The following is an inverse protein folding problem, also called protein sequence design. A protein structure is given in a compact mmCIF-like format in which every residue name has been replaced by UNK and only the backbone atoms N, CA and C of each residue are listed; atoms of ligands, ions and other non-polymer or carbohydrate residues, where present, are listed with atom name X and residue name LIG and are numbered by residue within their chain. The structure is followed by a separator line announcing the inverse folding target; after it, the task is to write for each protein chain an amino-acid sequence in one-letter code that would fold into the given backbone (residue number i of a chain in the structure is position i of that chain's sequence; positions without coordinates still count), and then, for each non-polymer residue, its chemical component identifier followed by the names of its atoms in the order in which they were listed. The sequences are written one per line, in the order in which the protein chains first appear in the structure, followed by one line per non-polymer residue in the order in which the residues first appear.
data_IF_805130532100
#
_entry.id   IF_805130532100
#
_cell.length_a   1.000
_cell.length_b   1.000
_cell.length_c   1.000
_cell.angle_alpha   90.00
_cell.angle_beta   90.00
_cell.angle_gamma   90.00
#
_symmetry.space_group_name_H-M   'P 1'
#
loop_
_entity.id
_entity.type
_entity.pdbx_description
1 polymer ?
#
# COMPACT_ATOMS: atom_id res chain seq x y z
N UNK A 1 7.38 -11.66 22.43
CA UNK A 1 8.65 -10.73 21.73
C UNK A 1 8.73 -10.77 21.01
N UNK A 2 9.73 -9.69 20.13
CA UNK A 2 10.03 -10.00 18.96
C UNK A 2 10.88 -11.42 18.37
N UNK A 3 11.77 -11.73 19.58
CA UNK A 3 12.64 -12.93 19.43
C UNK A 3 11.74 -14.25 19.46
N UNK A 4 10.54 -14.27 19.82
CA UNK A 4 10.07 -15.16 19.06
C UNK A 4 8.78 -15.70 17.64
N UNK A 5 9.72 -14.69 16.79
CA UNK A 5 9.15 -14.14 15.17
C UNK A 5 10.11 -14.54 14.85
N UNK A 6 10.25 -16.39 13.93
CA UNK A 6 10.91 -16.33 12.79
C UNK A 6 11.24 -15.49 11.94
N UNK A 7 12.28 -14.66 11.12
CA UNK A 7 12.63 -13.47 10.51
C UNK A 7 11.61 -13.41 9.09
N UNK A 8 11.70 -14.69 8.58
CA UNK A 8 10.58 -14.68 6.96
C UNK A 8 8.93 -14.55 7.45
N UNK A 9 8.63 -15.03 8.60
CA UNK A 9 7.15 -14.83 8.87
C UNK A 9 6.69 -13.23 10.08
N UNK A 10 7.75 -12.72 10.36
CA UNK A 10 7.75 -11.38 10.45
C UNK A 10 7.28 -10.41 8.56
N UNK A 11 8.36 -10.61 8.09
CA UNK A 11 8.40 -10.27 6.61
C UNK A 11 7.04 -10.11 6.12
N UNK A 12 6.35 -11.25 6.31
CA UNK A 12 4.87 -11.22 5.42
C UNK A 12 3.46 -10.69 6.14
N UNK A 13 4.17 -10.19 7.75
CA UNK A 13 3.24 -9.34 8.45
C UNK A 13 3.26 -7.78 8.27
N UNK A 14 4.15 -7.69 7.91
CA UNK A 14 5.11 -5.94 8.13
C UNK A 14 5.47 -5.63 6.99
N UNK A 15 5.10 -4.68 6.44
CA UNK A 15 5.50 -4.10 5.29
C UNK A 15 5.50 -3.10 5.26
N UNK A 16 6.65 -2.58 4.53
CA UNK A 16 6.98 -1.34 4.46
C UNK A 16 6.78 -0.55 2.80
N UNK A 17 6.16 0.90 3.09
CA UNK A 17 6.36 1.68 1.85
C UNK A 17 6.87 3.09 2.28
N UNK A 18 8.09 3.23 1.16
CA UNK A 18 9.07 4.09 1.44
C UNK A 18 8.41 5.98 1.08
N UNK A 19 8.86 6.72 1.16
CA UNK A 19 8.47 8.05 0.04
C UNK A 19 8.88 7.88 -1.32
N UNK A 20 9.99 7.26 -1.57
CA UNK A 20 10.35 7.22 -2.80
C UNK A 20 10.20 5.51 -3.45
N UNK A 21 9.27 5.00 -3.70
CA UNK A 21 8.94 3.55 -3.69
C UNK A 21 10.21 3.43 -5.51
N UNK A 22 10.42 2.21 -5.26
CA UNK A 22 11.43 1.81 -6.04
C UNK A 22 10.81 0.16 -7.01
N UNK A 23 11.01 -0.14 -8.32
CA UNK A 23 10.43 -0.76 -9.43
C UNK A 23 11.82 -1.44 -10.11
N UNK A 24 11.28 -2.68 -10.27
CA UNK A 24 12.13 -3.30 -10.86
C UNK A 24 12.11 -2.70 -12.81
N UNK A 25 12.56 -2.63 -13.47
CA UNK A 25 12.64 -2.11 -14.79
C UNK A 25 11.76 -3.46 -16.01
N UNK A 26 10.43 -3.07 -15.84
CA UNK A 26 9.36 -4.46 -15.82
C UNK A 26 8.26 -3.23 -15.98
N UNK A 27 7.03 -4.04 -16.29
CA UNK A 27 5.87 -3.68 -16.05
C UNK A 27 5.35 -3.39 -15.12
N UNK A 28 4.30 -2.94 -14.77
CA UNK A 28 3.46 -2.15 -13.41
C UNK A 28 2.73 -3.76 -13.14
N UNK A 29 2.45 -4.18 -14.00
CA UNK A 29 1.78 -6.24 -13.44
C UNK A 29 2.73 -6.75 -12.89
N UNK A 30 4.10 -6.84 -13.72
CA UNK A 30 4.89 -7.60 -13.78
C UNK A 30 5.73 -7.16 -11.80
N UNK A 31 5.84 -5.97 -11.59
CA UNK A 31 6.67 -5.40 -10.28
C UNK A 31 5.15 -5.96 -9.59
N UNK A 32 3.88 -5.77 -9.18
CA UNK A 32 2.50 -6.25 -8.30
C UNK A 32 2.84 -8.11 -8.16
N UNK A 33 3.25 -8.34 -9.11
CA UNK A 33 3.19 -10.40 -9.19
C UNK A 33 4.70 -10.73 -8.59
N UNK A 34 5.66 -9.85 -8.69
CA UNK A 34 6.67 -10.19 -7.80
C UNK A 34 6.81 -11.03 -6.81
N UNK A 35 6.24 -10.13 -5.83
CA UNK A 35 5.74 -10.48 -3.96
C UNK A 35 5.48 -11.47 -3.99
N UNK A 36 5.01 -12.47 -5.08
CA UNK A 36 4.28 -13.98 -4.99
C UNK A 36 5.36 -15.10 -5.55
N UNK A 37 6.42 -14.63 -6.05
CA UNK A 37 7.41 -15.50 -6.49
C UNK A 37 8.10 -15.97 -5.14
N UNK A 38 7.65 -14.90 -3.97
CA UNK A 38 8.96 -15.49 -2.63
C UNK A 38 8.00 -16.47 -1.98
N UNK A 39 9.03 -17.30 -1.46
CA UNK A 39 8.63 -18.32 -1.03
C UNK A 39 7.71 -18.29 0.59
N UNK A 40 7.55 -17.15 0.70
CA UNK A 40 7.06 -16.96 2.03
C UNK A 40 5.17 -16.65 1.46
N UNK A 41 4.85 -16.03 0.32
CA UNK A 41 3.86 -15.61 -0.14
C UNK A 41 3.16 -17.04 -1.24
N UNK A 42 4.04 -17.96 -1.14
CA UNK A 42 4.08 -19.08 -2.58
C UNK A 42 2.41 -19.39 -2.49
N UNK A 43 1.56 -19.30 -0.96
CA UNK A 43 0.39 -19.88 -0.93
C UNK A 43 -0.31 -18.81 -1.11
N UNK A 44 -0.11 -17.42 -1.67
CA UNK A 44 -0.97 -16.36 -1.82
C UNK A 44 -1.49 -16.41 -3.54
N UNK A 45 -2.22 -15.78 -4.27
CA UNK A 45 -1.88 -15.43 -5.94
C UNK A 45 -2.23 -13.96 -6.18
N UNK A 46 -1.77 -13.63 -7.38
CA UNK A 46 -2.14 -12.31 -7.83
C UNK A 46 -3.40 -12.37 -8.49
N UNK A 47 -4.43 -11.15 -7.53
CA UNK A 47 -5.92 -11.11 -8.14
C UNK A 47 -5.78 -10.05 -9.07
N UNK A 48 -6.23 -10.19 -10.44
CA UNK A 48 -6.13 -8.83 -11.25
C UNK A 48 -7.34 -8.03 -10.97
N UNK A 49 -8.42 -8.67 -10.81
CA UNK A 49 -9.97 -8.16 -10.30
C UNK A 49 -9.72 -7.22 -9.44
N UNK A 50 -9.00 -7.77 -8.22
CA UNK A 50 -8.56 -6.99 -7.26
C UNK A 50 -8.05 -5.54 -7.46
N UNK A 51 -6.77 -5.84 -8.20
CA UNK A 51 -6.13 -4.31 -8.19
C UNK A 51 -6.83 -3.67 -9.10
N UNK A 52 -7.41 -4.12 -10.08
CA UNK A 52 -8.30 -3.14 -11.25
C UNK A 52 -9.42 -2.62 -10.15
N UNK A 53 -9.71 -3.28 -9.41
CA UNK A 53 -11.30 -2.42 -8.56
C UNK A 53 -10.32 -1.61 -7.67
N UNK A 54 -8.96 -1.49 -6.86
CA UNK A 54 -8.17 -0.75 -6.31
C UNK A 54 -7.72 0.66 -7.26
N UNK A 55 -7.45 0.30 -8.62
CA UNK A 55 -7.52 1.26 -9.12
C UNK A 55 -8.28 2.02 -9.43
N UNK A 56 -9.66 1.83 -9.83
CA UNK A 56 -10.78 2.42 -10.41
C UNK A 56 -11.12 3.56 -9.21
N UNK A 57 -11.05 2.95 -7.91
CA UNK A 57 -10.89 4.10 -6.90
C UNK A 57 -10.12 5.34 -7.01
N UNK A 58 -9.10 4.75 -7.58
CA UNK A 58 -8.08 6.45 -7.94
C UNK A 58 -8.49 7.50 -8.85
N UNK A 59 -9.50 6.32 -9.77
CA UNK A 59 -9.36 7.73 -11.21
C UNK A 59 -8.20 7.89 -11.71
N UNK A 60 -7.29 7.27 -11.76
CA UNK A 60 -6.00 7.63 -12.74
C UNK A 60 -6.86 7.71 -13.78
N UNK A 61 -5.52 8.99 -14.61
CA UNK A 61 -6.05 9.16 -16.04
C UNK A 61 -5.45 7.89 -17.03
N UNK A 62 -6.34 7.25 -17.92
CA UNK A 62 -6.07 6.37 -18.36
C UNK A 62 -5.68 6.76 -20.11
N UNK A 63 -5.09 6.31 -20.90
CA UNK A 63 -4.46 7.06 -22.23
C UNK A 63 -6.26 7.10 -22.93
N UNK A 64 -7.16 7.13 -22.86
CA UNK A 64 -8.44 7.11 -23.85
C UNK A 64 -9.03 8.07 -23.59
N UNK A 65 -8.28 9.55 -22.06
CA UNK A 65 -8.82 10.90 -21.94
C UNK A 65 -10.37 10.39 -21.51
N UNK A 66 -10.80 9.25 -20.99
CA UNK A 66 -11.97 9.35 -20.27
C UNK A 66 -11.84 9.31 -19.09
N UNK A 67 -12.30 10.66 -18.05
CA UNK A 67 -12.45 10.97 -16.75
C UNK A 67 -13.92 10.59 -16.17
N UNK A 68 -14.52 9.82 -17.26
CA UNK A 68 -15.91 9.32 -16.80
C UNK A 68 -16.23 8.05 -17.29
N UNK A 69 -16.28 6.84 -16.64
CA UNK A 69 -16.13 5.40 -16.78
C UNK A 69 -15.06 4.67 -16.32
N UNK A 70 -16.31 3.47 -16.30
CA UNK A 70 -15.38 2.51 -16.18
C UNK A 70 -13.93 2.07 -16.80
N UNK A 71 -12.56 2.58 -16.12
CA UNK A 71 -11.27 2.96 -16.66
C UNK A 71 -10.92 1.37 -17.07
N UNK A 72 -10.35 1.44 -18.52
CA UNK A 72 -9.49 -0.24 -18.63
C UNK A 72 -8.39 0.07 -18.03
N UNK A 73 -7.77 -0.03 -17.56
CA UNK A 73 -6.62 -0.26 -16.39
C UNK A 73 -5.34 -0.96 -16.92
N UNK A 74 -5.66 -1.92 -18.35
CA UNK A 74 -5.21 -3.41 -18.38
C UNK A 74 -3.45 -2.49 -18.93
N UNK A 75 -4.30 -1.44 -19.80
CA UNK A 75 -2.92 -0.86 -20.47
C UNK A 75 -2.03 -0.21 -19.27
N UNK A 76 -2.71 0.87 -18.45
CA UNK A 76 -2.19 1.30 -17.26
C UNK A 76 -0.99 -0.09 -16.78
N UNK A 77 -1.38 -1.16 -16.73
CA UNK A 77 -0.49 -2.57 -15.85
C UNK A 77 0.26 -3.00 -16.83
N UNK A 78 0.61 -2.63 -18.23
CA UNK A 78 1.39 -2.73 -19.14
C UNK A 78 2.50 -1.65 -19.34
N UNK A 79 2.05 -0.72 -19.00
CA UNK A 79 3.19 0.36 -18.34
C UNK A 79 4.59 -0.31 -18.18
N UNK A 80 5.83 0.27 -18.75
CA UNK A 80 7.54 0.22 -17.85
C UNK A 80 6.86 0.65 -16.33
N UNK A 81 6.72 0.07 -15.59
CA UNK A 81 7.39 0.97 -14.22
C UNK A 81 7.93 1.91 -13.70
N UNK A 82 9.22 2.18 -14.65
CA UNK A 82 10.00 3.57 -14.70
C UNK A 82 9.79 4.65 -14.97
N UNK A 83 8.24 4.46 -15.65
CA UNK A 83 7.60 5.08 -16.81
C UNK A 83 6.59 6.07 -15.95
N UNK A 84 6.40 5.68 -14.46
CA UNK A 84 5.40 6.03 -14.00
C UNK A 84 5.47 7.53 -13.13
N UNK A 85 4.90 8.61 -12.95
CA UNK A 85 4.70 9.70 -12.35
C UNK A 85 4.79 9.23 -11.06
N UNK A 86 5.24 9.76 -9.98
CA UNK A 86 5.50 10.15 -8.69
C UNK A 86 4.15 9.86 -7.43
N UNK A 87 3.17 10.26 -8.11
CA UNK A 87 1.79 9.85 -7.92
C UNK A 87 1.59 8.40 -7.99
N UNK A 88 1.44 7.88 -9.27
CA UNK A 88 1.32 6.62 -9.49
C UNK A 88 1.79 5.96 -9.01
N UNK A 89 3.53 5.94 -8.77
CA UNK A 89 4.44 4.87 -8.35
C UNK A 89 3.84 4.83 -6.76
N UNK A 90 3.73 6.00 -6.14
CA UNK A 90 2.88 5.72 -4.67
C UNK A 90 1.89 4.86 -4.55
N UNK A 91 0.88 5.03 -5.11
CA UNK A 91 -0.66 4.38 -5.45
C UNK A 91 0.14 2.86 -6.20
N UNK A 92 1.00 2.80 -7.28
CA UNK A 92 1.61 1.44 -7.25
C UNK A 92 2.18 0.28 -5.86
N UNK A 93 2.72 1.06 -5.34
CA UNK A 93 3.54 0.37 -4.02
C UNK A 93 2.58 0.39 -3.16
N UNK A 94 1.51 1.35 -2.33
CA UNK A 94 0.31 0.81 -1.94
C UNK A 94 -0.74 -0.65 -2.38
N UNK A 95 -0.76 -0.78 -3.57
CA UNK A 95 -1.70 -1.79 -4.38
C UNK A 95 -0.69 -3.11 -4.00
N UNK A 96 0.60 -2.63 -4.81
CA UNK A 96 1.99 -4.41 -4.41
C UNK A 96 1.34 -4.38 -2.80
N UNK A 97 1.67 -3.62 -2.22
CA UNK A 97 2.10 -3.98 -0.22
C UNK A 97 0.42 -4.55 0.13
N UNK A 98 -0.56 -4.07 -0.48
CA UNK A 98 -1.84 -4.37 0.17
C UNK A 98 -2.34 -5.63 -0.24
N UNK A 99 -2.06 -6.09 -1.38
CA UNK A 99 -2.56 -7.28 -2.04
C UNK A 99 -1.66 -8.72 -1.55
N UNK A 100 -0.91 -8.14 -0.38
CA UNK A 100 0.12 -9.24 0.59
C UNK A 100 -0.61 -9.56 1.64
N UNK A 101 -1.88 -8.72 2.21
CA UNK A 101 -2.65 -8.41 3.13
C UNK A 101 -1.16 -8.21 4.57
N UNK A 102 -1.04 -7.50 4.68
CA UNK A 102 0.26 -6.83 5.83
C UNK A 102 -0.97 -6.78 7.09
N UNK A 103 -0.39 -7.19 7.98
CA UNK A 103 -1.00 -6.80 9.73
C UNK A 103 -0.26 -5.04 9.92
N UNK A 104 0.51 -4.74 9.67
CA UNK A 104 1.25 -3.44 10.52
C UNK A 104 2.11 -2.98 8.55
N UNK A 105 1.42 -1.98 8.31
CA UNK A 105 2.14 -0.85 7.49
C UNK A 105 3.11 0.14 8.11
N UNK A 106 4.17 -0.21 7.89
CA UNK A 106 5.18 1.22 8.13
C UNK A 106 5.03 2.55 6.94
N UNK A 107 4.80 3.76 6.71
CA UNK A 107 4.71 4.71 5.48
C UNK A 107 5.37 5.40 6.23
N UNK A 108 6.42 5.80 4.88
CA UNK A 108 7.20 6.80 5.16
C UNK A 108 6.93 7.77 3.72
N UNK A 109 5.94 9.23 4.93
CA UNK A 109 5.96 9.78 3.92
C UNK A 109 4.85 9.58 2.78
N UNK A 110 4.10 8.34 2.35
CA UNK A 110 3.05 7.97 1.55
C UNK A 110 2.10 8.93 0.68
N UNK A 111 2.35 9.90 1.06
CA UNK A 111 1.48 11.07 0.07
C UNK A 111 1.95 11.97 -0.06
N UNK A 112 3.37 12.04 -0.42
CA UNK A 112 3.88 13.11 -0.43
C UNK A 112 4.24 13.71 -1.80
N UNK A 113 4.11 12.79 -3.12
CA UNK A 113 3.96 12.91 -4.80
C UNK A 113 2.28 12.81 -5.06
N UNK A 114 1.02 12.98 -3.83
CA UNK A 114 -0.08 12.86 -4.57
C UNK A 114 -0.58 14.53 -4.41
N UNK A 115 -2.10 14.51 -5.19
CA UNK A 115 -2.62 16.27 -4.98
C UNK A 115 -3.43 15.77 -3.87
N UNK A 116 -4.39 16.88 -3.58
CA UNK A 116 -5.12 16.50 -2.49
C UNK A 116 -6.37 15.38 -2.23
N UNK A 117 -6.94 15.36 -3.70
CA UNK A 117 -7.58 14.11 -4.25
C UNK A 117 -7.60 13.11 -4.39
N UNK A 118 -5.85 12.88 -4.51
CA UNK A 118 -5.51 10.85 -4.64
C UNK A 118 -5.41 11.35 -3.48
N UNK A 119 -4.57 12.00 -3.00
CA UNK A 119 -4.43 11.79 -1.20
C UNK A 119 -5.53 10.95 0.01
N UNK A 120 -6.71 11.64 -0.83
CA UNK A 120 -7.58 11.49 0.60
C UNK A 120 -8.03 10.39 -0.13
N UNK A 121 -8.13 9.62 -1.46
CA UNK A 121 -8.71 8.31 -1.81
C UNK A 121 -7.75 7.29 -1.93
N UNK A 122 -5.98 7.58 -1.09
CA UNK A 122 -5.16 6.80 -0.39
C UNK A 122 -5.42 6.70 0.94
N UNK A 123 -6.28 7.10 1.95
CA UNK A 123 -6.31 7.66 3.34
C UNK A 123 -7.90 6.74 3.08
N UNK A 124 -8.47 7.13 2.09
CA UNK A 124 -9.84 6.01 2.35
C UNK A 124 -9.64 4.37 2.34
N UNK A 125 -8.80 4.11 0.97
CA UNK A 125 -8.49 2.98 0.85
C UNK A 125 -7.63 2.10 2.31
N UNK A 126 -6.70 2.97 2.55
CA UNK A 126 -6.06 2.50 3.88
C UNK A 126 -6.73 1.70 5.14
N UNK A 127 -7.84 2.79 5.40
CA UNK A 127 -9.25 3.08 6.41
C UNK A 127 -9.93 1.50 6.08
N UNK A 128 -10.31 1.86 4.83
CA UNK A 128 -10.83 0.10 4.48
C UNK A 128 -10.00 -1.02 4.60
N UNK A 129 -9.10 -0.88 4.49
CA UNK A 129 -8.28 -1.80 4.74
C UNK A 129 -7.73 -2.47 6.19
N UNK A 130 -7.80 -1.37 6.85
CA UNK A 130 -7.34 -1.76 8.54
C UNK A 130 -8.81 -2.08 8.96
N UNK A 131 -10.35 -1.67 8.53
CA UNK A 131 -11.30 -2.34 8.99
C UNK A 131 -12.04 -3.07 8.36
N UNK A 132 -11.42 -3.78 7.09
CA UNK A 132 -12.03 -4.95 6.20
C UNK A 132 -11.09 -6.40 6.76
N UNK A 133 -11.90 -7.87 7.07
CA UNK A 133 -11.07 -8.43 7.53
C UNK A 133 -10.37 -9.71 6.38
N UNK A 134 -9.28 -10.09 7.28
CA UNK A 134 -8.80 -10.66 6.18
C UNK A 134 -9.76 -12.34 5.51
N UNK A 135 -9.78 -12.21 3.92
CA UNK A 135 -11.11 -13.39 3.49
C UNK A 135 -10.11 -14.58 3.62
N UNK A 136 -9.21 -15.26 4.50
CA UNK A 136 -8.85 -16.36 4.45
C UNK A 136 -8.67 -16.82 6.01
N UNK A 137 -9.55 -16.58 6.88
CA UNK A 137 -9.37 -17.05 8.37
C UNK A 137 -10.46 -17.61 8.93
N UNK A 138 -10.81 -18.91 8.41
CA UNK A 138 -12.10 -19.76 8.72
C UNK A 138 -11.32 -20.50 9.67
N UNK A 139 -10.24 -20.07 10.77
CA UNK A 139 -10.00 -21.44 11.41
C UNK A 139 -9.14 -20.63 13.22
N UNK A 140 -9.88 -19.63 13.32
CA UNK A 140 -9.85 -18.82 14.82
C UNK A 140 -10.80 -18.19 15.15
N UNK A 141 -11.64 -18.80 15.04
CA UNK A 141 -12.79 -18.37 16.86
C UNK A 141 -11.95 -16.82 17.98
N UNK A 142 -12.53 -16.13 17.75
CA UNK A 142 -12.78 -15.16 18.74
C UNK A 142 -11.32 -14.05 18.88
N UNK A 143 -10.21 -13.80 17.67
CA UNK A 143 -9.30 -12.81 17.68
C UNK A 143 -9.30 -12.04 16.30
N UNK A 144 -10.44 -10.94 15.84
CA UNK A 144 -9.90 -10.23 14.55
C UNK A 144 -8.97 -10.01 14.54
N UNK A 145 -8.20 -10.29 13.46
CA UNK A 145 -6.69 -9.72 13.08
C UNK A 145 -6.75 -8.20 13.19
N UNK A 146 -6.31 -7.63 14.41
CA UNK A 146 -6.14 -5.91 14.02
C UNK A 146 -5.12 -5.89 13.19
N UNK A 147 -5.27 -5.33 12.08
CA UNK A 147 -4.38 -4.30 11.43
C UNK A 147 -4.24 -2.60 11.98
N UNK A 148 -2.40 -2.47 12.02
CA UNK A 148 -2.29 -1.32 12.38
C UNK A 148 -1.12 -0.38 11.60
N UNK A 149 -0.52 0.85 11.09
CA UNK A 149 0.09 1.48 10.65
C UNK A 149 0.72 2.46 11.23
N UNK A 150 2.07 2.85 11.37
CA UNK A 150 3.27 3.86 11.59
C UNK A 150 3.09 4.85 10.48
N UNK A 151 2.53 5.78 10.59
CA UNK A 151 2.69 6.69 9.59
C UNK A 151 3.83 8.01 10.28
N UNK A 152 5.07 8.07 8.92
CA UNK A 152 5.71 9.46 9.18
C UNK A 152 5.14 10.18 8.37
N UNK A 153 5.08 11.37 8.84
CA UNK A 153 4.42 12.71 7.34
C UNK A 153 5.06 13.84 8.15
N UNK A 154 5.16 15.25 7.63
CA UNK A 154 5.48 16.22 7.70
C UNK A 154 4.65 17.09 7.77
N UNK A 155 3.39 16.49 7.51
CA UNK A 155 1.79 17.06 7.79
C UNK A 155 0.61 16.65 8.97
N UNK A 156 1.23 17.68 9.73
CA UNK A 156 0.33 17.68 11.03
C UNK A 156 -1.48 17.30 11.06
N UNK A 157 -1.81 17.94 9.95
CA UNK A 157 -3.32 17.74 9.71
C UNK A 157 -3.57 16.50 9.38
N UNK A 158 -2.47 16.16 8.78
CA UNK A 158 -3.00 14.41 7.86
C UNK A 158 -2.62 13.76 9.01
N UNK A 159 -1.95 13.89 9.87
CA UNK A 159 -1.10 12.97 11.33
C UNK A 159 -2.96 12.75 11.81
N UNK A 160 -3.21 13.46 12.76
CA UNK A 160 -4.34 13.77 13.51
C UNK A 160 -5.59 13.14 12.85
N UNK A 161 -5.61 13.30 11.31
CA UNK A 161 -6.64 12.72 10.68
C UNK A 161 -6.74 10.97 10.72
N UNK A 162 -5.32 10.74 10.68
CA UNK A 162 -5.14 9.07 10.45
C UNK A 162 -4.34 8.25 11.27
N UNK A 163 -3.82 8.84 12.65
CA UNK A 163 -3.59 8.51 13.49
C UNK A 163 -4.00 8.82 14.69
N UNK A 164 -4.44 7.28 15.60
CA UNK A 164 -4.70 7.84 17.28
C UNK A 164 -3.80 8.50 18.00
N UNK A 165 -2.38 7.72 17.77
CA UNK A 165 -1.65 8.30 18.49
C UNK A 165 -0.21 9.25 18.05
N UNK A 166 0.00 10.37 18.60
CA UNK A 166 0.85 11.07 17.69
C UNK A 166 2.40 11.33 18.85
N UNK A 167 3.95 10.97 17.72
CA UNK A 167 4.92 11.42 18.48
C UNK A 167 5.85 12.12 17.90
N UNK A 168 6.67 13.00 18.00
CA UNK A 168 6.90 13.84 17.94
C UNK A 168 8.52 13.87 18.04
N UNK A 169 9.75 13.02 17.39
CA UNK A 169 10.94 13.08 17.57
C UNK A 169 11.35 14.47 17.41
N UNK A 170 11.79 15.00 18.69
CA UNK A 170 12.64 16.47 18.92
C UNK A 170 13.46 16.10 18.92
N UNK A 171 14.61 16.49 17.71
CA UNK A 171 16.15 16.50 17.36
C UNK A 171 16.14 16.73 18.86
N UNK A 172 16.96 16.38 19.95
CA UNK A 172 17.38 17.23 20.87
C UNK A 172 18.95 17.88 20.02
N UNK A 173 18.98 19.11 19.68
CA UNK A 173 19.97 19.91 19.73
C UNK A 173 20.57 20.11 20.95
N UNK A 174 21.88 18.88 20.76
CA UNK A 174 22.71 19.61 21.69
C UNK A 174 23.63 20.92 21.67
N UNK A 175 23.70 21.17 23.05
CA UNK A 175 24.63 22.56 23.05
C UNK A 175 25.72 22.07 22.66
#
# INVERSE_FOLDING_TARGET
SLHDWEMPQYRTKVSFIPQNPVFFDETVETNLKRAFQLKAHQHRRYDQKQILAWLEQFSLPTAAGNSSGVGDYSEFLQRPAKDLSGGEAQITALLRVLQLEPQVLLLDEPTASLDAELTGRFENLLEKWQNELPVNNSDSANTTPQRAWIWVSHNPDQLRRMCRNMFSLESENGN
#
